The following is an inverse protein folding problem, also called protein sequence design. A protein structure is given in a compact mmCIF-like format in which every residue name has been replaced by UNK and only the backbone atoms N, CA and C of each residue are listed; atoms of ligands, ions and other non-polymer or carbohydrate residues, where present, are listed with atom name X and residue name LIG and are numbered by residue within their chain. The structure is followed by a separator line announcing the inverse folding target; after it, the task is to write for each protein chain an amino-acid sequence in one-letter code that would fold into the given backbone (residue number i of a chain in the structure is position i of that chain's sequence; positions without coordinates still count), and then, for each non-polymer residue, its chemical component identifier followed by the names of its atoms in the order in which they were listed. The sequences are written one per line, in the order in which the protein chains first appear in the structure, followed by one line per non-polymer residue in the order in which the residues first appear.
data_IF_074471078097
#
_entry.id   IF_074471078097
#
_cell.length_a   1.000
_cell.length_b   1.000
_cell.length_c   1.000
_cell.angle_alpha   90.00
_cell.angle_beta   90.00
_cell.angle_gamma   90.00
#
_symmetry.space_group_name_H-M   'P 1'
#
loop_
_entity.id
_entity.type
_entity.pdbx_description
1 polymer ?
#
# COMPACT_ATOMS: atom_id res chain seq x y z
N UNK A 1 7.06 6.37 2.21
CA UNK A 1 5.74 5.89 3.25
C UNK A 1 4.93 7.32 3.51
N UNK A 2 3.97 6.71 4.09
CA UNK A 2 2.63 7.43 4.41
C UNK A 2 2.72 7.59 6.18
N UNK A 3 2.14 8.32 6.75
CA UNK A 3 1.89 8.73 8.09
C UNK A 3 0.05 8.94 7.71
N UNK A 4 -0.54 8.24 8.88
CA UNK A 4 -2.10 8.43 8.47
C UNK A 4 -2.94 9.02 9.83
N UNK A 5 -1.96 9.72 10.66
CA UNK A 5 -2.15 10.29 11.63
C UNK A 5 -2.69 9.59 13.33
N UNK A 6 -3.21 8.40 13.19
CA UNK A 6 -3.44 7.92 14.07
C UNK A 6 -3.67 6.10 13.54
N UNK A 7 -3.97 4.83 14.37
CA UNK A 7 -4.15 4.01 13.76
C UNK A 7 -5.47 3.59 13.24
N UNK A 8 -5.71 2.46 11.83
CA UNK A 8 -6.49 2.58 11.65
C UNK A 8 -6.64 1.04 11.34
N UNK A 9 -7.80 0.17 11.34
CA UNK A 9 -8.18 -1.12 10.78
C UNK A 9 -7.95 -1.10 9.16
N UNK A 10 -6.65 -1.07 9.11
CA UNK A 10 -7.06 -1.05 7.13
C UNK A 10 -6.83 -2.77 6.33
N UNK A 11 -8.04 -2.63 6.19
CA UNK A 11 -8.37 -4.07 4.75
C UNK A 11 -7.72 -3.95 3.93
N UNK A 12 -7.29 -2.70 2.74
CA UNK A 12 -6.87 -2.95 1.34
C UNK A 12 -6.16 -1.46 1.57
N UNK A 13 -4.83 -1.58 0.13
CA UNK A 13 -4.44 -0.22 0.03
C UNK A 13 -4.43 -0.94 -1.75
N UNK A 14 -4.73 0.38 -2.30
CA UNK A 14 -4.79 0.74 -3.55
C UNK A 14 -3.51 1.35 -3.89
N UNK A 15 -2.97 1.23 -5.61
CA UNK A 15 -1.87 1.65 -5.91
C UNK A 15 -2.39 1.92 -7.18
N UNK A 16 -2.01 3.29 -7.90
CA UNK A 16 -2.29 3.64 -9.00
C UNK A 16 -0.98 3.84 -9.82
N UNK A 17 -0.94 3.38 -11.17
CA UNK A 17 0.23 3.43 -12.21
C UNK A 17 0.02 4.91 -12.74
N UNK A 18 0.82 5.59 -13.21
CA UNK A 18 1.09 6.65 -13.98
C UNK A 18 0.06 6.09 -15.20
N UNK A 19 -0.26 7.11 -15.71
CA UNK A 19 -0.86 7.38 -16.91
C UNK A 19 0.12 7.26 -18.14
N UNK A 20 0.65 7.87 -18.51
CA UNK A 20 1.36 8.59 -19.08
C UNK A 20 2.85 8.19 -19.58
N UNK A 21 3.13 6.69 -18.80
CA UNK A 21 4.57 5.88 -18.75
C UNK A 21 4.70 5.13 -17.69
N UNK A 22 5.43 4.35 -17.90
CA UNK A 22 6.38 3.72 -16.63
C UNK A 22 5.60 2.85 -15.25
N UNK A 23 4.37 1.99 -16.07
CA UNK A 23 3.92 0.87 -15.70
C UNK A 23 5.00 -0.61 -15.02
N UNK A 24 5.56 -0.65 -15.97
CA UNK A 24 6.84 -1.31 -15.54
C UNK A 24 7.66 -1.74 -14.20
N UNK A 25 7.88 -0.35 -13.87
CA UNK A 25 8.53 0.11 -12.70
C UNK A 25 7.63 -0.07 -11.27
N UNK A 26 6.39 -0.51 -11.67
CA UNK A 26 5.55 -1.35 -10.38
C UNK A 26 5.86 -2.14 -10.43
N UNK A 27 7.20 -2.90 -9.68
CA UNK A 27 7.19 -4.30 -10.04
C UNK A 27 8.34 -4.71 -8.42
N UNK A 28 8.11 -6.32 -7.70
CA UNK A 28 8.67 -6.70 -6.39
C UNK A 28 9.04 -5.53 -5.45
N UNK A 29 7.66 -5.31 -4.98
CA UNK A 29 7.15 -4.02 -4.16
C UNK A 29 6.74 -5.31 -2.76
N UNK A 30 7.30 -4.72 -1.60
CA UNK A 30 6.59 -4.96 -0.42
C UNK A 30 5.73 -4.38 -0.11
N UNK A 31 4.27 -4.28 0.66
CA UNK A 31 3.57 -3.38 0.60
C UNK A 31 3.21 -3.60 2.34
N UNK A 32 3.40 -2.90 3.16
CA UNK A 32 3.53 -3.36 4.27
C UNK A 32 2.52 -1.70 5.30
N UNK A 33 1.83 -2.14 6.53
CA UNK A 33 1.43 -1.57 6.92
C UNK A 33 1.41 -1.72 8.82
N UNK A 34 1.34 -0.98 9.56
CA UNK A 34 1.60 -1.18 10.95
C UNK A 34 1.48 -0.10 12.23
N UNK A 35 1.37 0.09 12.96
CA UNK A 35 1.75 1.00 13.86
C UNK A 35 2.35 1.38 13.97
N UNK A 36 4.30 0.98 14.45
CA UNK A 36 5.45 1.73 14.24
C UNK A 36 6.06 1.76 13.10
N UNK A 37 7.23 2.15 12.36
CA UNK A 37 8.27 1.75 11.24
C UNK A 37 9.11 0.30 11.54
N UNK A 38 8.89 0.32 13.04
CA UNK A 38 9.79 -1.09 13.61
C UNK A 38 8.82 -2.45 13.53
N UNK A 39 7.39 -2.34 14.04
CA UNK A 39 6.66 -2.71 14.00
C UNK A 39 5.48 -2.66 12.62
N UNK A 40 5.92 -3.48 11.67
CA UNK A 40 5.79 -3.58 10.23
C UNK A 40 4.75 -4.75 9.96
N UNK A 41 3.31 -5.54 9.20
CA UNK A 41 3.12 -6.03 9.14
C UNK A 41 3.07 -6.20 7.65
N UNK A 42 3.00 -7.23 6.44
CA UNK A 42 3.39 -7.56 5.27
C UNK A 42 1.40 -7.59 4.94
N UNK A 43 0.78 -6.40 4.06
CA UNK A 43 0.04 -6.59 3.52
C UNK A 43 -0.12 -7.54 1.98
N UNK A 44 0.97 -7.31 1.19
CA UNK A 44 1.11 -7.47 -0.19
C UNK A 44 2.43 -8.13 -0.39
N UNK A 45 3.00 -8.85 -1.05
CA UNK A 45 4.25 -8.92 -1.81
C UNK A 45 3.62 -8.78 -3.72
N UNK A 46 3.92 -7.73 -4.26
CA UNK A 46 3.56 -7.89 -5.52
C UNK A 46 5.07 -7.56 -6.48
N UNK A 47 4.68 -9.26 -7.25
CA UNK A 47 5.56 -9.09 -8.50
C UNK A 47 6.07 -8.69 -9.63
N UNK A 48 4.34 -8.07 -10.00
CA UNK A 48 4.78 -7.19 -11.28
C UNK A 48 4.77 -7.92 -12.42
N UNK A 49 5.64 -7.19 -13.53
CA UNK A 49 5.26 -5.71 -13.58
C UNK A 49 3.60 -5.22 -13.66
N UNK A 50 3.50 -3.92 -13.35
CA UNK A 50 2.06 -3.69 -13.49
C UNK A 50 1.76 -2.70 -15.08
N UNK A 51 0.97 -2.41 -15.86
CA UNK A 51 0.71 -1.37 -16.88
C UNK A 51 0.33 -0.31 -16.66
N UNK A 52 1.03 0.75 -18.13
CA UNK A 52 0.43 1.46 -17.46
C UNK A 52 -0.50 2.05 -17.45
N UNK A 53 -0.91 3.00 -16.19
CA UNK A 53 -2.50 3.55 -16.10
C UNK A 53 -3.49 2.40 -15.47
N UNK A 54 -2.89 1.39 -14.78
CA UNK A 54 -3.55 0.65 -14.01
C UNK A 54 -3.65 0.44 -12.66
N UNK A 55 -4.96 0.24 -12.20
CA UNK A 55 -5.18 0.20 -10.46
C UNK A 55 -5.06 -1.20 -10.14
N UNK A 56 -4.27 -1.03 -9.15
CA UNK A 56 -4.06 -2.07 -8.34
C UNK A 56 -4.60 -2.39 -7.03
N UNK A 57 -5.60 -3.24 -6.84
CA UNK A 57 -6.12 -3.24 -5.23
C UNK A 57 -5.87 -4.12 -4.25
N UNK A 58 -5.18 -4.15 -3.46
CA UNK A 58 -4.39 -5.23 -2.38
C UNK A 58 -5.61 -5.46 -1.42
N UNK A 59 -5.88 -6.75 -1.03
CA UNK A 59 -6.58 -6.86 0.48
C UNK A 59 -5.41 -7.46 0.95
N UNK A 60 -5.64 -6.85 2.70
CA UNK A 60 -4.56 -7.28 3.41
C UNK A 60 -5.53 -8.15 4.52
N UNK A 61 -5.11 -9.45 4.41
CA UNK A 61 -5.63 -10.56 5.10
C UNK A 61 -4.49 -11.82 5.98
N UNK A 62 -4.56 -11.10 7.04
CA UNK A 62 -5.38 -10.34 8.25
C UNK A 62 -5.64 -8.82 7.97
N UNK A 63 -6.81 -8.19 8.13
CA UNK A 63 -6.69 -6.93 8.81
C UNK A 63 -5.63 -6.21 9.57
N UNK A 64 -4.62 -5.11 8.93
CA UNK A 64 -3.94 -4.81 9.95
C UNK A 64 -4.23 -3.42 10.34
N UNK A 65 -3.78 -3.41 11.46
CA UNK A 65 -4.35 -2.06 12.71
C UNK A 65 -2.89 -1.67 12.76
N UNK A 66 -3.32 -0.29 11.82
CA UNK A 66 -1.69 0.28 11.61
C UNK A 66 -2.10 1.88 11.66
N UNK A 67 -1.13 2.52 12.08
CA UNK A 67 -0.44 4.18 11.29
C UNK A 67 0.00 4.57 10.39
N UNK A 68 1.14 3.56 9.67
CA UNK A 68 2.00 3.57 8.69
C UNK A 68 1.92 2.49 8.04
N UNK A 69 1.82 3.30 6.42
CA UNK A 69 1.66 2.59 5.51
C UNK A 69 2.71 2.44 4.84
N UNK A 70 3.74 1.10 4.18
CA UNK A 70 5.09 1.47 3.36
C UNK A 70 4.80 0.92 2.04
N UNK A 71 5.51 1.38 1.02
CA UNK A 71 5.59 0.49 -0.59
C UNK A 71 7.16 0.55 -0.40
N UNK A 72 7.54 -0.44 -0.40
CA UNK A 72 8.97 -0.38 -0.47
C UNK A 72 9.60 -1.31 -1.87
N UNK A 73 10.70 -1.00 -2.65
CA UNK A 73 11.15 -2.12 -3.66
C UNK A 73 12.02 -3.11 -2.91
N UNK A 74 11.94 -3.71 -3.31
CA UNK A 74 12.55 -5.58 -3.48
C UNK A 74 13.87 -5.73 -4.51
N UNK A 75 13.95 -4.92 -5.32
CA UNK A 75 14.75 -4.68 -6.29
C UNK A 75 15.54 -3.58 -6.17
N UNK A 76 17.19 -3.09 -7.04
CA UNK A 76 17.62 -1.85 -6.74
C UNK A 76 16.71 -0.70 -7.86
N UNK A 77 15.30 -0.88 -7.97
CA UNK A 77 15.29 -0.07 -9.34
C UNK A 77 14.15 0.91 -8.24
N UNK A 78 14.13 1.78 -9.00
CA UNK A 78 12.74 3.34 -8.74
C UNK A 78 12.02 2.66 -8.33
N UNK A 79 10.76 3.00 -8.12
CA UNK A 79 9.78 3.38 -7.80
C UNK A 79 8.90 4.80 -8.11
N UNK A 80 7.61 4.73 -9.17
CA UNK A 80 7.17 5.38 -9.61
C UNK A 80 5.41 5.14 -9.40
N UNK A 81 5.05 5.72 -8.39
CA UNK A 81 3.56 5.55 -8.35
C UNK A 81 2.93 7.08 -8.40
N UNK A 82 1.64 6.66 -8.93
CA UNK A 82 0.79 8.29 -8.79
C UNK A 82 0.00 8.27 -7.98
N UNK A 83 -0.87 7.29 -7.37
CA UNK A 83 -1.69 7.51 -6.33
C UNK A 83 -1.50 6.10 -5.08
N UNK A 84 -1.62 6.45 -4.08
CA UNK A 84 -1.96 5.53 -2.60
C UNK A 84 -3.08 5.72 -2.26
N UNK A 85 -3.99 4.64 -2.14
CA UNK A 85 -5.15 4.95 -1.20
C UNK A 85 -5.10 3.87 0.03
N UNK A 86 -5.83 4.02 0.93
CA UNK A 86 -5.50 3.17 2.60
C UNK A 86 -7.30 3.67 2.40
N UNK A 87 -7.77 2.38 2.42
CA UNK A 87 -8.72 1.94 2.72
C UNK A 87 -8.93 0.89 4.25
N UNK A 88 -10.01 1.68 4.83
CA UNK A 88 -10.26 1.29 6.34
C UNK A 88 -11.61 0.79 6.58
N UNK A 89 -11.80 -0.24 7.42
CA UNK A 89 -12.76 -0.15 8.32
C UNK A 89 -13.23 0.41 9.07
N UNK A 90 -14.04 1.58 9.02
CA UNK A 90 -14.72 3.11 9.99
C UNK A 90 -15.84 1.95 11.13
N UNK A 91 -15.15 1.67 12.27
CA UNK A 91 -16.17 0.93 13.34
C UNK A 91 -16.52 2.49 13.76
N UNK A 92 -18.70 2.58 13.41
CA UNK A 92 -19.35 3.62 13.60
C UNK A 92 -19.98 3.18 15.21
N UNK A 93 -19.14 3.54 16.23
CA UNK A 93 -19.56 3.64 17.15
C UNK A 93 -19.57 4.89 17.44
N UNK A 94 -20.89 5.43 17.75
CA UNK A 94 -21.48 6.87 17.79
C UNK A 94 -21.48 7.05 19.32
N UNK A 95 -20.61 7.91 19.42
CA UNK A 95 -20.34 8.06 21.27
C UNK A 95 -21.11 9.56 21.07
#
# INVERSE_FOLDING_TARGET
MVDLGRDYNIRQIEIFARRDCCGELIRQMDITAGPSHNLMTRCKFYIGPAKTGYHLAFECNPIINGRYVRIQKKDMTNLALAEVQVMAIVDRTVG
#
